data_IF_209773289066
#
_entry.id   IF_209773289066
#
_cell.length_a   1.000
_cell.length_b   1.000
_cell.length_c   1.000
_cell.angle_alpha   90.00
_cell.angle_beta   90.00
_cell.angle_gamma   90.00
#
_symmetry.space_group_name_H-M   'P 1'
#
loop_
_entity.id
_entity.type
_entity.pdbx_description
1 polymer ?
#
# COMPACT_ATOMS: atom_id res chain seq x y z
N UNK A 1 -10.26 19.72 9.11
CA UNK A 1 -10.56 18.54 8.30
C UNK A 1 -10.53 18.67 7.32
N UNK A 2 -9.83 18.49 5.82
CA UNK A 2 -9.73 18.56 4.61
C UNK A 2 -10.71 17.74 3.96
N UNK A 3 -11.85 18.25 2.93
CA UNK A 3 -12.50 17.16 2.16
C UNK A 3 -11.43 15.56 2.32
N UNK A 4 -10.79 15.56 1.83
CA UNK A 4 -10.21 14.12 1.81
C UNK A 4 -10.45 13.06 2.88
N UNK A 5 -9.98 13.93 4.12
CA UNK A 5 -9.86 13.29 5.74
C UNK A 5 -11.12 13.36 6.24
N UNK A 6 -12.22 13.92 5.20
CA UNK A 6 -13.83 13.42 5.62
C UNK A 6 -14.26 12.42 4.85
N UNK A 7 -13.79 12.15 3.49
CA UNK A 7 -13.96 11.49 2.39
C UNK A 7 -13.25 9.91 2.76
N UNK A 8 -12.02 9.95 3.32
CA UNK A 8 -11.41 9.17 4.27
C UNK A 8 -12.55 8.43 5.09
N UNK A 9 -12.46 9.15 6.29
CA UNK A 9 -12.74 8.83 7.52
C UNK A 9 -14.27 7.94 7.25
N UNK A 10 -15.27 8.80 6.43
CA UNK A 10 -16.63 8.81 6.54
C UNK A 10 -17.06 7.01 6.30
N UNK A 11 -15.73 6.24 5.32
CA UNK A 11 -15.29 5.18 5.22
C UNK A 11 -14.84 4.17 5.70
N UNK A 12 -14.31 4.37 6.53
CA UNK A 12 -13.48 3.45 7.71
C UNK A 12 -14.75 3.80 9.13
N UNK A 13 -15.57 4.26 9.40
CA UNK A 13 -15.85 4.75 10.75
C UNK A 13 -17.84 3.68 10.56
N UNK A 14 -18.18 3.86 9.49
CA UNK A 14 -19.60 3.77 9.23
C UNK A 14 -20.38 4.56 9.35
N UNK A 15 -19.57 5.83 9.49
CA UNK A 15 -20.65 7.25 9.56
C UNK A 15 -20.33 7.98 10.85
N UNK A 16 -19.68 6.74 11.92
CA UNK A 16 -19.45 7.16 13.19
C UNK A 16 -18.47 8.17 13.52
N UNK A 17 -18.32 9.47 13.50
CA UNK A 17 -17.00 10.28 13.71
C UNK A 17 -16.65 10.69 15.15
N UNK A 18 -17.08 10.54 16.25
CA UNK A 18 -17.03 10.28 17.43
C UNK A 18 -15.21 10.44 17.55
N UNK A 19 -14.91 11.23 18.76
CA UNK A 19 -13.28 10.89 18.76
C UNK A 19 -12.16 11.87 18.31
N UNK A 20 -12.82 12.70 17.32
CA UNK A 20 -11.74 13.40 16.01
C UNK A 20 -12.47 14.65 15.95
N UNK A 21 -13.01 15.22 17.18
CA UNK A 21 -13.52 16.92 17.28
C UNK A 21 -12.45 17.53 17.35
N UNK A 22 -11.20 17.40 17.30
CA UNK A 22 -10.17 18.44 17.18
C UNK A 22 -9.24 18.47 15.66
N UNK A 23 -9.86 17.95 14.28
CA UNK A 23 -9.53 17.34 13.58
C UNK A 23 -9.56 18.93 12.80
N UNK A 24 -9.55 20.42 13.04
CA UNK A 24 -9.42 21.46 12.60
C UNK A 24 -7.88 21.58 12.17
N UNK A 25 -7.12 21.10 12.71
CA UNK A 25 -5.70 21.59 12.68
C UNK A 25 -4.91 20.53 12.13
N UNK A 26 -5.33 19.36 11.82
CA UNK A 26 -4.38 18.27 11.54
C UNK A 26 -4.00 18.23 10.25
N UNK A 27 -2.90 18.29 9.44
CA UNK A 27 -2.03 17.89 8.65
C UNK A 27 -2.59 16.25 8.34
N UNK A 28 -2.10 15.93 6.95
CA UNK A 28 -2.39 14.61 6.36
C UNK A 28 -1.53 13.57 7.54
N UNK A 29 -0.70 13.63 7.26
CA UNK A 29 0.34 12.55 8.58
C UNK A 29 -0.25 12.73 9.81
N UNK A 30 -0.39 13.79 10.46
CA UNK A 30 -1.35 13.70 11.77
C UNK A 30 -2.00 13.13 11.51
N UNK A 31 -3.23 13.12 10.56
CA UNK A 31 -4.74 12.42 10.52
C UNK A 31 -4.67 10.94 10.11
N UNK A 32 -3.34 10.76 9.44
CA UNK A 32 -3.00 9.39 9.14
C UNK A 32 -2.49 8.84 10.68
N UNK A 33 -1.51 8.93 11.05
CA UNK A 33 -1.15 8.41 12.53
C UNK A 33 -2.45 8.31 13.47
N UNK A 34 -3.76 9.06 13.77
CA UNK A 34 -4.73 9.24 14.56
C UNK A 34 -5.35 8.27 13.96
N UNK A 35 -5.81 7.90 12.70
CA UNK A 35 -6.57 6.67 12.12
C UNK A 35 -5.54 5.55 13.05
N UNK A 36 -4.43 5.47 12.03
CA UNK A 36 -3.42 4.08 12.53
C UNK A 36 -3.72 3.94 14.43
N UNK A 37 -3.57 5.00 15.41
CA UNK A 37 -3.65 5.04 16.63
C UNK A 37 -5.36 4.67 17.23
N UNK A 38 -5.63 4.77 16.62
CA UNK A 38 -7.28 4.23 16.65
C UNK A 38 -7.77 2.76 15.92
N UNK A 39 -6.91 1.95 15.27
CA UNK A 39 -7.16 0.77 14.33
C UNK A 39 -7.98 1.16 13.37
N UNK A 40 -8.00 2.33 12.68
CA UNK A 40 -9.04 2.41 11.36
C UNK A 40 -7.89 2.20 10.22
N UNK A 41 -6.54 2.46 10.23
CA UNK A 41 -5.43 1.67 9.31
C UNK A 41 -4.71 0.76 10.16
N UNK A 42 -4.09 -0.25 9.36
CA UNK A 42 -2.97 -0.71 10.07
C UNK A 42 -1.84 -0.87 8.83
N UNK A 43 -0.91 -0.64 9.87
CA UNK A 43 0.40 -0.56 8.89
C UNK A 43 1.33 -2.09 9.23
N UNK A 44 1.60 -2.78 8.12
CA UNK A 44 1.94 -4.36 7.98
C UNK A 44 3.56 -3.97 7.19
N UNK A 45 4.34 -4.68 8.25
CA UNK A 45 6.19 -4.55 7.21
C UNK A 45 5.66 -5.34 5.92
N UNK A 46 6.51 -5.15 5.23
CA UNK A 46 6.99 -6.06 4.08
C UNK A 46 7.48 -7.52 4.42
N UNK A 47 8.12 -7.36 5.42
CA UNK A 47 8.59 -8.48 5.66
C UNK A 47 7.48 -9.22 6.66
N UNK A 48 6.98 -9.05 7.05
CA UNK A 48 5.52 -9.94 7.92
C UNK A 48 5.40 -9.32 9.07
N UNK A 49 4.18 -10.27 9.93
CA UNK A 49 3.61 -9.65 10.85
C UNK A 49 4.01 -9.57 11.88
N UNK A 50 3.91 -8.86 13.41
CA UNK A 50 4.66 -8.26 14.26
C UNK A 50 4.60 -10.05 14.70
N UNK A 51 3.25 -9.87 15.15
CA UNK A 51 2.52 -11.49 16.10
C UNK A 51 1.54 -11.92 15.01
N UNK A 52 2.09 -13.62 14.84
CA UNK A 52 1.18 -14.09 13.80
C UNK A 52 -0.02 -13.95 14.03
N UNK A 53 -0.86 -13.29 13.28
CA UNK A 53 -2.59 -13.48 13.23
C UNK A 53 -2.71 -12.00 13.25
N UNK A 54 -2.03 -10.86 13.32
CA UNK A 54 -2.57 -9.86 13.61
C UNK A 54 -2.87 -9.23 12.51
N UNK A 55 -2.80 -9.65 11.47
CA UNK A 55 -3.64 -9.08 9.87
C UNK A 55 -4.95 -9.04 10.01
N UNK A 56 -4.87 -10.49 10.74
CA UNK A 56 -6.44 -11.53 11.13
C UNK A 56 -7.47 -10.26 11.98
N UNK A 57 -6.24 -10.25 13.25
CA UNK A 57 -7.35 -9.52 14.23
C UNK A 57 -7.67 -8.18 13.62
N UNK A 58 -7.16 -7.33 12.77
CA UNK A 58 -7.24 -5.92 12.82
C UNK A 58 -8.67 -6.43 11.67
N UNK A 59 -8.22 -7.01 10.48
CA UNK A 59 -9.65 -7.63 9.56
C UNK A 59 -10.83 -7.68 10.37
N UNK A 60 -10.52 -8.41 10.86
CA UNK A 60 -11.71 -8.70 11.96
C UNK A 60 -12.73 -7.69 12.62
N UNK A 61 -11.66 -6.88 13.50
CA UNK A 61 -11.84 -5.99 14.51
C UNK A 61 -12.77 -4.50 13.16
N UNK A 62 -12.26 -4.36 12.11
CA UNK A 62 -12.60 -3.66 11.16
C UNK A 62 -14.06 -3.74 10.57
N UNK A 63 -14.73 -5.31 10.51
CA UNK A 63 -15.62 -5.99 10.04
C UNK A 63 -16.84 -5.97 11.19
N UNK A 64 -16.51 -6.25 12.33
CA UNK A 64 -17.27 -6.05 13.48
C UNK A 64 -17.56 -4.76 13.32
N UNK A 65 -17.03 -3.58 13.43
CA UNK A 65 -17.44 -2.28 13.64
C UNK A 65 -18.11 -1.86 12.13
N UNK A 66 -17.83 -2.37 11.28
CA UNK A 66 -18.68 -1.72 10.11
C UNK A 66 -19.94 -2.41 9.66
N UNK A 67 -20.04 -3.82 9.91
CA UNK A 67 -20.89 -4.58 9.64
C UNK A 67 -21.51 -5.81 10.71
N UNK A 68 -21.89 -5.46 12.13
CA UNK A 68 -22.44 -6.72 12.39
C UNK A 68 -22.98 -8.11 12.01
N UNK A 69 -21.95 -9.01 12.20
CA UNK A 69 -22.33 -10.53 11.76
C UNK A 69 -21.56 -11.19 10.25
N UNK A 70 -20.48 -10.22 9.70
CA UNK A 70 -19.43 -10.65 8.81
C UNK A 70 -18.32 -10.77 9.38
N UNK A 71 -18.16 -12.22 9.57
CA UNK A 71 -17.01 -12.83 9.99
C UNK A 71 -16.08 -13.61 8.92
N UNK A 72 -15.06 -13.68 9.10
CA UNK A 72 -13.84 -14.55 8.09
C UNK A 72 -13.36 -15.54 9.13
N UNK A 73 -13.11 -16.48 8.53
CA UNK A 73 -12.08 -17.94 9.19
C UNK A 73 -10.60 -17.76 9.29
N UNK A 74 -10.55 -17.11 9.89
CA UNK A 74 -8.77 -16.64 9.91
C UNK A 74 -8.32 -17.61 10.00
N UNK A 75 -7.97 -18.36 10.43
CA UNK A 75 -7.50 -20.14 11.16
C UNK A 75 -7.56 -20.55 10.08
N UNK A 76 -8.03 -20.83 9.08
CA UNK A 76 -7.94 -21.26 8.04
C UNK A 76 -7.36 -20.32 6.77
N UNK A 77 -7.27 -19.06 7.29
CA UNK A 77 -6.02 -18.44 6.23
C UNK A 77 -4.97 -18.57 6.90
N UNK A 78 -4.81 -18.34 8.03
CA UNK A 78 -2.88 -19.05 8.41
C UNK A 78 -2.72 -20.06 8.26
N UNK A 79 -3.70 -21.09 8.24
CA UNK A 79 -3.65 -22.69 8.25
C UNK A 79 -2.92 -23.01 6.69
N UNK A 80 -3.55 -22.31 5.73
CA UNK A 80 -2.86 -22.31 4.38
C UNK A 80 -1.38 -21.82 4.34
N UNK A 81 -1.37 -20.77 5.45
CA UNK A 81 0.23 -19.75 5.23
C UNK A 81 1.25 -20.47 5.64
N UNK A 82 1.02 -21.57 6.92
CA UNK A 82 1.69 -22.35 7.37
C UNK A 82 2.07 -23.47 6.79
N UNK A 83 1.06 -23.93 5.98
CA UNK A 83 1.56 -25.00 4.51
C UNK A 83 2.24 -24.13 3.42
N UNK A 84 1.93 -23.21 3.17
CA UNK A 84 2.60 -22.55 1.68
C UNK A 84 3.97 -22.45 2.22
N UNK A 85 4.24 -21.69 3.51
CA UNK A 85 5.56 -21.51 3.78
C UNK A 85 6.24 -22.63 4.11
N UNK A 86 6.25 -23.99 3.88
CA UNK A 86 7.30 -25.32 4.23
C UNK A 86 7.52 -25.68 2.67
N UNK A 87 6.70 -24.88 1.40
CA UNK A 87 7.47 -25.05 0.04
C UNK A 87 8.60 -24.57 0.07
N UNK A 88 9.70 -25.15 -1.12
CA UNK A 88 10.79 -24.83 -1.50
C UNK A 88 10.47 -23.43 -2.15
N UNK A 89 10.87 -22.22 -1.84
CA UNK A 89 11.60 -20.94 -2.51
C UNK A 89 10.34 -20.27 -1.75
N UNK A 90 9.87 -20.56 -0.41
CA UNK A 90 9.05 -19.23 0.13
C UNK A 90 10.04 -18.28 0.94
N UNK A 91 10.33 -17.05 0.87
CA UNK A 91 11.07 -15.96 1.08
C UNK A 91 10.24 -15.04 1.95
N UNK A 92 11.47 -13.94 2.26
CA UNK A 92 10.60 -13.23 3.78
C UNK A 92 10.23 -12.47 2.59
N UNK A 93 8.45 -12.06 3.27
CA UNK A 93 8.03 -10.93 2.67
C UNK A 93 7.02 -11.54 1.53
N UNK A 94 6.90 -12.89 1.48
CA UNK A 94 6.23 -14.07 0.61
C UNK A 94 4.95 -14.06 1.72
N UNK A 95 4.94 -13.92 3.05
CA UNK A 95 4.15 -14.23 3.87
C UNK A 95 2.80 -13.05 3.86
N UNK A 96 3.51 -11.76 3.80
CA UNK A 96 2.47 -10.51 3.40
C UNK A 96 1.44 -10.20 2.17
N UNK A 97 2.22 -10.72 1.44
CA UNK A 97 1.78 -10.83 -0.24
C UNK A 97 0.52 -11.85 0.06
N UNK A 98 1.17 -13.20 0.39
CA UNK A 98 -0.02 -14.64 0.68
C UNK A 98 -0.88 -14.15 1.28
N UNK A 99 -1.03 -13.96 2.78
CA UNK A 99 -2.02 -13.08 3.93
C UNK A 99 -3.34 -11.89 3.36
N UNK A 100 -2.47 -10.70 2.53
CA UNK A 100 -3.47 -10.28 1.64
C UNK A 100 -4.13 -10.71 0.70
N UNK A 101 -3.18 -11.22 -0.04
CA UNK A 101 -3.90 -12.33 -1.50
C UNK A 101 -5.33 -13.15 -0.49
N UNK A 102 -5.12 -13.73 0.33
CA UNK A 102 -5.97 -14.41 0.69
C UNK A 102 -7.47 -14.17 1.76
N UNK A 103 -7.02 -12.81 2.61
CA UNK A 103 -7.76 -11.99 3.11
C UNK A 103 -8.66 -11.08 2.01
N UNK A 104 -8.11 -10.60 0.79
CA UNK A 104 -8.94 -9.52 -0.29
C UNK A 104 -10.19 -10.86 -0.79
N UNK A 105 -9.11 -12.38 -1.08
CA UNK A 105 -10.24 -13.54 -1.49
C UNK A 105 -11.19 -13.42 -0.74
N UNK A 106 -11.18 -13.70 0.42
CA UNK A 106 -12.70 -13.86 1.52
C UNK A 106 -13.11 -12.59 1.80
N UNK A 107 -12.95 -12.05 1.86
CA UNK A 107 -13.44 -10.02 1.51
C UNK A 107 -14.42 -10.35 0.58
N UNK A 108 -14.33 -10.85 -0.61
CA UNK A 108 -14.55 -10.42 -1.82
C UNK A 108 -15.93 -11.56 -1.86
N UNK A 109 -15.44 -12.15 -1.09
CA UNK A 109 -17.02 -12.92 -0.66
C UNK A 109 -18.43 -11.89 -0.07
N UNK A 110 -17.92 -11.10 0.74
CA UNK A 110 -19.33 -10.08 1.65
C UNK A 110 -18.83 -8.95 0.53
N UNK A 111 -19.43 -7.87 1.20
CA UNK A 111 -19.64 -6.32 0.43
C UNK A 111 -18.23 -5.30 0.64
N UNK A 112 -17.22 -6.51 1.43
CA UNK A 112 -15.95 -5.62 1.91
C UNK A 112 -14.52 -5.79 0.64
N UNK A 113 -13.93 -4.57 0.90
CA UNK A 113 -12.58 -5.00 0.66
C UNK A 113 -11.51 -5.09 1.07
N UNK A 114 -10.09 -4.90 1.01
CA UNK A 114 -9.04 -4.82 1.67
C UNK A 114 -8.31 -3.54 0.66
N UNK A 115 -7.86 -2.28 0.92
CA UNK A 115 -7.28 -1.30 0.27
C UNK A 115 -6.04 -1.45 1.03
N UNK A 116 -5.28 -0.38 -0.12
CA UNK A 116 -3.72 -0.17 0.54
C UNK A 116 -3.90 1.21 0.19
N UNK A 117 -3.41 2.26 0.99
CA UNK A 117 -2.58 3.43 1.42
C UNK A 117 -1.05 3.78 0.92
N UNK A 118 -0.78 3.89 -0.21
CA UNK A 118 0.52 4.10 -0.82
C UNK A 118 1.25 5.10 -0.34
N UNK A 119 2.31 5.18 0.08
CA UNK A 119 3.04 6.42 0.28
C UNK A 119 4.22 6.29 0.41
N UNK A 120 4.88 5.65 -0.99
CA UNK A 120 6.26 4.88 -1.72
C UNK A 120 7.22 4.58 -0.08
N UNK A 121 6.38 3.76 0.78
CA UNK A 121 7.28 3.38 1.43
C UNK A 121 7.37 1.22 1.40
N UNK A 122 8.10 1.20 2.18
CA UNK A 122 8.29 -0.52 2.78
C UNK A 122 6.66 -1.28 2.84
N UNK A 123 6.00 -0.41 3.97
CA UNK A 123 4.92 -1.01 4.68
C UNK A 123 3.70 -0.43 3.43
N UNK A 124 2.88 -1.50 3.86
CA UNK A 124 1.61 -1.77 3.89
C UNK A 124 0.83 -0.96 4.46
N UNK A 125 0.40 -0.08 4.39
CA UNK A 125 -1.00 0.70 4.84
C UNK A 125 -2.30 -0.03 4.62
N UNK A 126 -3.21 -0.59 5.42
CA UNK A 126 -4.02 -1.88 5.30
C UNK A 126 -5.21 -0.70 5.89
N UNK A 127 -6.15 -0.78 4.88
CA UNK A 127 -7.75 -0.44 4.79
C UNK A 127 -8.96 -1.57 4.56
N UNK A 128 -9.77 -1.65 5.63
CA UNK A 128 -10.94 -2.09 5.54
C UNK A 128 -11.99 -1.35 5.12
N UNK A 129 -13.02 -1.37 3.90
CA UNK A 129 -14.15 -0.46 4.00
C UNK A 129 -15.33 -1.24 2.77
N UNK A 130 -16.08 -0.78 2.78
CA UNK A 130 -17.21 -1.12 1.96
C UNK A 130 -16.67 -1.29 0.20
N UNK A 131 -16.67 -2.12 -0.11
CA UNK A 131 -16.68 -1.92 -2.10
C UNK A 131 -17.53 -0.52 -2.34
N UNK A 132 -18.31 0.06 -1.77
CA UNK A 132 -18.76 1.38 -2.82
C UNK A 132 -17.26 2.56 -2.63
N UNK A 133 -16.86 2.13 -1.49
CA UNK A 133 -16.02 3.27 -1.31
C UNK A 133 -15.13 3.25 -2.35
N UNK A 134 -14.83 2.88 -3.01
CA UNK A 134 -13.70 2.42 -4.27
C UNK A 134 -13.83 3.34 -5.11
N UNK A 135 -15.11 4.33 -5.41
CA UNK A 135 -15.54 5.24 -6.05
C UNK A 135 -15.01 6.97 -5.74
N UNK A 136 -14.98 6.87 -4.16
CA UNK A 136 -14.49 7.73 -3.70
C UNK A 136 -13.01 7.73 -3.72
N UNK A 137 -12.26 7.19 -2.69
CA UNK A 137 -11.35 6.66 -3.31
C UNK A 137 -10.70 6.72 -4.81
N UNK A 138 -10.82 6.64 -5.57
CA UNK A 138 -10.49 7.04 -7.19
C UNK A 138 -10.15 8.24 -7.20
N UNK A 139 -11.59 9.22 -6.78
CA UNK A 139 -11.32 10.76 -6.96
C UNK A 139 -10.34 11.21 -6.19
N UNK A 140 -9.79 10.94 -4.64
CA UNK A 140 -8.74 10.99 -4.15
C UNK A 140 -7.66 10.92 -4.80
N UNK A 141 -6.96 9.69 -5.33
CA UNK A 141 -6.04 9.38 -5.94
C UNK A 141 -6.00 10.12 -7.77
N UNK A 142 -6.47 11.17 -7.89
CA UNK A 142 -6.90 12.11 -9.16
C UNK A 142 -5.98 13.56 -8.60
N UNK A 143 -6.02 13.80 -7.45
CA UNK A 143 -5.65 15.38 -6.95
C UNK A 143 -3.76 16.07 -7.66
N UNK A 144 -3.73 16.99 -7.76
CA UNK A 144 -2.08 17.11 -7.94
C UNK A 144 -1.73 17.12 -6.18
N UNK A 145 -2.25 16.77 -4.84
CA UNK A 145 -1.77 16.67 -3.64
C UNK A 145 -2.00 14.63 -3.47
N UNK A 146 -1.14 13.94 -3.53
CA UNK A 146 -1.40 12.42 -4.06
C UNK A 146 -1.13 11.87 -2.56
N UNK A 147 -1.66 12.75 -1.31
CA UNK A 147 -1.42 11.92 -0.01
C UNK A 147 -2.30 10.71 -0.13
N UNK A 148 -3.52 10.88 -0.27
CA UNK A 148 -4.56 9.85 -0.29
C UNK A 148 -4.67 8.58 -1.48
N UNK A 149 -3.73 8.12 -2.15
CA UNK A 149 -3.66 7.46 -2.89
C UNK A 149 -4.09 5.59 -2.67
N UNK A 150 -5.36 5.60 -2.52
CA UNK A 150 -5.96 4.27 -1.59
C UNK A 150 -6.76 3.89 -2.78
N UNK A 151 -6.32 2.51 -3.29
CA UNK A 151 -6.63 1.43 -3.99
C UNK A 151 -6.65 0.22 -3.58
N UNK A 152 -7.81 -0.49 -4.00
CA UNK A 152 -8.07 -2.10 -3.61
C UNK A 152 -7.30 -2.88 -3.94
N UNK A 153 -6.80 -4.14 -2.90
CA UNK A 153 -5.61 -4.86 -3.31
C UNK A 153 -5.99 -5.45 -4.55
N UNK A 154 -4.55 -6.02 -5.00
CA UNK A 154 -4.89 -6.97 -6.27
C UNK A 154 -5.39 -5.68 -7.41
N UNK A 155 -6.51 -4.77 -7.08
CA UNK A 155 -6.17 -3.78 -8.23
C UNK A 155 -4.39 -4.01 -8.56
N UNK A 156 -3.83 -3.90 -10.07
CA UNK A 156 -2.78 -3.13 -9.82
C UNK A 156 -3.23 -1.58 -10.43
N UNK A 157 -2.27 -0.73 -9.43
CA UNK A 157 -1.41 0.01 -9.73
C UNK A 157 -1.14 0.03 -11.44
N UNK A 158 -0.81 0.76 -12.04
CA UNK A 158 -0.30 1.15 -13.55
C UNK A 158 1.20 0.16 -13.27
N UNK A 159 1.56 -1.04 -13.74
CA UNK A 159 2.59 -1.62 -13.80
C UNK A 159 4.08 -0.09 -14.11
N UNK A 160 4.96 -0.85 -12.87
CA UNK A 160 5.96 0.14 -12.86
C UNK A 160 7.16 -0.67 -13.28
N UNK A 161 8.39 0.16 -13.33
CA UNK A 161 9.45 -0.44 -14.03
C UNK A 161 10.38 0.55 -12.45
N UNK A 162 11.02 -0.35 -12.17
CA UNK A 162 12.58 0.22 -11.36
C UNK A 162 13.75 0.25 -12.24
N UNK A 163 14.03 1.41 -13.04
CA UNK A 163 15.49 1.08 -13.30
C UNK A 163 16.74 1.58 -12.16
N UNK A 164 17.60 0.88 -12.63
CA UNK A 164 18.74 0.69 -11.33
C UNK A 164 19.98 0.75 -11.64
N UNK A 165 20.75 2.15 -11.45
CA UNK A 165 22.08 2.08 -11.94
C UNK A 165 23.00 2.46 -10.45
N UNK A 166 23.70 1.10 -10.53
CA UNK A 166 25.25 1.24 -10.03
C UNK A 166 26.39 2.04 -10.65
N UNK A 167 26.37 3.34 -10.30
CA UNK A 167 27.63 4.05 -11.37
C UNK A 167 28.36 3.69 -10.45
N UNK A 168 29.57 3.61 -11.55
CA UNK A 168 31.08 2.87 -11.57
C UNK A 168 31.64 4.05 -10.00
N UNK A 169 31.29 5.15 -9.65
CA UNK A 169 31.76 5.80 -8.52
C UNK A 169 31.60 5.14 -7.40
N UNK A 170 30.39 4.04 -6.92
CA UNK A 170 30.12 3.67 -6.22
C UNK A 170 28.56 3.92 -5.68
N UNK A 171 28.30 4.58 -5.86
CA UNK A 171 26.77 5.25 -5.73
C UNK A 171 25.39 4.61 -6.73
N UNK A 172 24.39 4.34 -6.20
CA UNK A 172 23.55 4.03 -6.58
C UNK A 172 22.44 4.76 -7.04
N UNK A 173 21.72 4.57 -8.04
CA UNK A 173 21.03 5.71 -8.57
C UNK A 173 19.75 4.74 -9.11
N UNK A 174 18.10 4.76 -8.70
CA UNK A 174 16.94 4.05 -8.67
C UNK A 174 15.64 4.82 -8.98
N UNK A 175 15.16 5.20 -10.14
CA UNK A 175 14.00 5.19 -10.96
C UNK A 175 12.70 4.47 -10.67
N UNK A 176 11.69 4.74 -10.25
CA UNK A 176 10.83 4.16 -10.37
C UNK A 176 9.56 4.78 -11.03
N UNK A 177 9.39 4.37 -12.42
CA UNK A 177 8.71 4.80 -13.15
C UNK A 177 7.29 4.06 -13.59
N UNK A 178 6.29 4.36 -13.92
CA UNK A 178 5.08 3.92 -14.67
C UNK A 178 5.96 3.27 -15.67
N UNK A 179 4.87 2.42 -16.37
CA UNK A 179 5.12 1.20 -17.71
C UNK A 179 4.96 2.25 -18.49
N UNK A 180 4.02 2.72 -18.49
CA UNK A 180 3.63 3.77 -19.83
C UNK A 180 4.38 4.88 -19.96
N UNK A 181 5.29 5.49 -19.15
CA UNK A 181 6.72 6.73 -18.71
C UNK A 181 7.29 6.34 -19.61
N UNK A 182 8.51 7.35 -20.37
CA UNK A 182 9.44 6.91 -20.82
C UNK A 182 10.58 6.57 -19.78
N UNK A 183 11.92 6.37 -19.95
CA UNK A 183 12.88 5.88 -19.36
C UNK A 183 13.40 7.15 -18.87
N UNK A 184 13.81 7.13 -17.74
CA UNK A 184 14.43 8.71 -17.18
C UNK A 184 15.13 9.14 -18.39
N UNK A 185 15.45 10.72 -17.89
CA UNK A 185 16.36 11.50 -19.40
C UNK A 185 17.24 12.01 -18.61
N UNK A 186 18.30 12.64 -19.50
CA UNK A 186 19.41 13.84 -18.88
C UNK A 186 19.73 13.65 -17.02
N UNK A 187 19.56 12.53 -16.84
CA UNK A 187 20.20 11.41 -15.18
C UNK A 187 21.33 11.96 -15.03
N UNK A 188 22.07 12.47 -14.30
CA UNK A 188 23.52 12.19 -13.62
C UNK A 188 23.33 12.11 -12.36
N UNK A 189 24.97 10.81 -12.48
CA UNK A 189 25.20 10.86 -10.57
C UNK A 189 25.22 11.78 -9.68
N UNK A 190 24.08 11.98 -8.77
CA UNK A 190 24.89 12.87 -7.73
C UNK A 190 25.73 13.52 -7.14
N UNK A 191 26.59 12.32 -6.77
CA UNK A 191 28.28 12.23 -6.28
C UNK A 191 29.34 13.01 -7.61
N UNK A 192 29.27 12.17 -8.62
CA UNK A 192 30.37 12.18 -9.52
C UNK A 192 30.34 12.88 -10.58
N UNK A 193 28.93 13.28 -10.63
CA UNK A 193 28.06 14.08 -11.91
C UNK A 193 28.26 13.29 -12.96
N UNK A 194 28.66 12.12 -13.08
CA UNK A 194 28.28 11.35 -14.29
C UNK A 194 27.18 11.43 -15.11
N UNK A 195 27.09 11.09 -16.70
CA UNK A 195 25.38 11.06 -17.26
C UNK A 195 24.98 9.47 -16.83
N UNK A 196 24.10 9.49 -16.25
CA UNK A 196 23.39 7.86 -16.36
C UNK A 196 22.52 7.74 -17.44
N UNK A 197 21.32 8.52 -17.81
CA UNK A 197 20.96 8.75 -19.06
C UNK A 197 20.72 9.79 -19.86
N UNK A 198 21.41 9.61 -21.53
CA UNK A 198 21.17 10.57 -21.93
C UNK A 198 19.64 11.35 -22.50
N UNK A 199 19.56 12.49 -23.15
CA UNK A 199 18.46 13.32 -23.30
C UNK A 199 17.89 12.29 -24.21
N UNK A 200 17.95 11.32 -24.70
CA UNK A 200 17.08 9.89 -25.65
C UNK A 200 16.55 8.92 -24.40
N UNK A 201 17.35 9.17 -23.67
CA UNK A 201 16.75 7.97 -22.17
C UNK A 201 17.38 6.85 -22.57
N UNK A 202 18.71 6.77 -22.85
CA UNK A 202 19.55 5.84 -23.46
C UNK A 202 20.19 5.49 -22.20
N UNK A 203 20.60 4.33 -21.36
CA UNK A 203 21.03 4.27 -20.53
C UNK A 203 23.27 4.17 -20.81
N UNK A 204 23.95 5.11 -19.91
CA UNK A 204 24.73 4.96 -20.23
C UNK A 204 25.89 4.07 -19.38
N UNK A 205 25.44 3.54 -18.70
CA UNK A 205 25.87 2.15 -17.84
C UNK A 205 25.12 1.17 -17.59
N UNK A 206 25.55 -0.12 -16.91
CA UNK A 206 24.86 -0.90 -17.03
C UNK A 206 23.46 -0.50 -16.13
N UNK A 207 22.16 -1.20 -16.76
CA UNK A 207 20.93 -0.55 -16.02
C UNK A 207 20.24 -1.93 -15.96
N UNK A 208 19.56 -2.04 -14.30
CA UNK A 208 18.88 -3.50 -13.60
C UNK A 208 17.36 -2.81 -14.02
N UNK A 209 16.47 -3.76 -15.01
CA UNK A 209 15.48 -3.31 -14.84
C UNK A 209 14.25 -4.21 -14.23
N UNK A 210 13.55 -4.04 -12.91
CA UNK A 210 12.85 -4.67 -12.54
C UNK A 210 11.17 -4.37 -12.66
N UNK A 211 10.51 -5.41 -13.40
CA UNK A 211 8.64 -4.87 -13.39
C UNK A 211 7.97 -5.22 -12.22
N UNK A 212 7.43 -4.09 -11.64
CA UNK A 212 7.01 -4.23 -10.05
C UNK A 212 5.33 -4.21 -10.56
#
# INVERSE_FOLDING_TARGET
MTKDQCCVLKHLTAGETGGFEKIGEMNDGEFLDALIGKGLVWMLDWAGEDETGDVGKFISSRLDALQSGVSLDCDKIYAKLEKEAKKEGFERGDASLFLMNEFQKALKKSDFRLFTLDLHSDAYYLLVAHKDAEKDFKKLGKREELFWDIAPWGKRRKRQILYVINCECGEMSAWQLDADEPSPRDEVCEVCGRVLFDADGNAMQPLEKEFI
#
